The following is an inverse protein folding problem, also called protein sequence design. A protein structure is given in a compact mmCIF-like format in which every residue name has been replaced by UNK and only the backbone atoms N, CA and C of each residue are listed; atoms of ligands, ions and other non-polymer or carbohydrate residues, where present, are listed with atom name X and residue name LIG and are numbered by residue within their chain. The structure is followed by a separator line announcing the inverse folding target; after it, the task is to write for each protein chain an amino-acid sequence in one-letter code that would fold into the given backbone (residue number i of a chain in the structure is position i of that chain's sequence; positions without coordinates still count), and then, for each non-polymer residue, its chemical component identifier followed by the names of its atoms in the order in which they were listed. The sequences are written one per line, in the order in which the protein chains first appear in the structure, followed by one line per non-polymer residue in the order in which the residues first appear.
data_IF_956761054593
#
_entry.id   IF_956761054593
#
_cell.length_a   1.000
_cell.length_b   1.000
_cell.length_c   1.000
_cell.angle_alpha   90.00
_cell.angle_beta   90.00
_cell.angle_gamma   90.00
#
_symmetry.space_group_name_H-M   'P 1'
#
loop_
_entity.id
_entity.type
_entity.pdbx_description
1 polymer ?
#
# COMPACT_ATOMS: atom_id res chain seq x y z
N UNK A 1 -5.72 8.12 10.94
CA UNK A 1 -4.73 7.78 9.93
C UNK A 1 -5.19 6.42 9.54
N UNK A 2 -4.16 6.31 8.64
CA UNK A 2 -4.46 4.88 7.93
C UNK A 2 -2.69 4.33 7.25
N UNK A 3 -2.98 3.26 7.45
CA UNK A 3 -1.03 2.66 6.99
C UNK A 3 -1.31 2.21 5.85
N UNK A 4 -0.61 1.76 4.87
CA UNK A 4 -0.26 1.03 3.92
C UNK A 4 0.47 -0.59 4.06
N UNK A 5 0.63 -1.55 3.59
CA UNK A 5 1.61 -2.06 3.38
C UNK A 5 1.28 -3.25 2.32
N UNK A 6 2.60 -4.20 1.50
CA UNK A 6 2.36 -4.44 0.71
C UNK A 6 3.27 -5.89 0.57
N UNK A 7 2.57 -7.13 0.91
CA UNK A 7 3.12 -8.19 1.17
C UNK A 7 3.26 -9.49 0.06
N UNK A 8 4.47 -9.43 -0.54
CA UNK A 8 4.15 -10.87 -1.62
C UNK A 8 3.97 -12.19 -0.68
N UNK A 9 3.32 -13.23 -1.27
CA UNK A 9 3.14 -14.23 -0.50
C UNK A 9 3.11 -15.36 -1.63
N UNK A 10 3.87 -16.43 -1.88
CA UNK A 10 3.46 -17.88 -2.46
C UNK A 10 2.02 -17.83 -2.83
N UNK A 11 2.00 -18.65 -3.62
CA UNK A 11 0.81 -19.38 -4.23
C UNK A 11 0.86 -21.19 -4.04
N UNK A 12 -0.34 -22.00 -4.63
CA UNK A 12 -0.25 -23.14 -4.74
C UNK A 12 0.24 -23.61 -6.10
N UNK A 13 1.28 -24.58 -5.73
CA UNK A 13 2.06 -25.03 -7.02
C UNK A 13 1.80 -25.11 -8.36
N UNK A 14 0.36 -25.04 -8.57
CA UNK A 14 -0.53 -24.95 -10.18
C UNK A 14 -1.33 -23.62 -10.26
N UNK A 15 -0.90 -22.52 -9.33
CA UNK A 15 -1.87 -21.27 -9.55
C UNK A 15 -1.12 -20.61 -10.93
N UNK A 16 -2.17 -20.41 -11.82
CA UNK A 16 -2.54 -20.14 -12.97
C UNK A 16 -2.30 -18.27 -13.01
N UNK A 17 -2.94 -17.53 -12.13
CA UNK A 17 -2.70 -16.07 -11.51
C UNK A 17 -1.39 -15.98 -10.74
N UNK A 18 -0.17 -16.11 -11.39
CA UNK A 18 1.34 -15.71 -10.21
C UNK A 18 2.43 -14.78 -11.68
N UNK A 19 2.75 -14.00 -10.70
CA UNK A 19 4.40 -13.61 -11.25
C UNK A 19 5.67 -13.93 -10.30
N UNK A 20 6.75 -13.32 -10.73
CA UNK A 20 7.95 -13.22 -9.67
C UNK A 20 7.94 -11.51 -9.37
N UNK A 21 8.36 -11.49 -7.94
CA UNK A 21 8.83 -10.34 -7.83
C UNK A 21 10.65 -10.18 -6.82
N UNK A 22 11.17 -10.01 -7.89
CA UNK A 22 12.55 -10.44 -7.86
C UNK A 22 13.36 -9.94 -6.67
N UNK A 23 12.85 -8.81 -6.34
CA UNK A 23 13.25 -7.82 -4.93
C UNK A 23 12.86 -9.63 -3.68
N UNK A 24 11.83 -10.00 -3.32
CA UNK A 24 11.54 -10.99 -2.60
C UNK A 24 11.82 -12.33 -2.72
N UNK A 25 12.29 -12.33 -3.94
CA UNK A 25 12.40 -13.65 -4.52
C UNK A 25 11.27 -14.67 -4.20
N UNK A 26 9.62 -13.60 -4.45
CA UNK A 26 8.60 -14.49 -4.38
C UNK A 26 8.13 -14.94 -5.50
N UNK A 27 7.19 -16.27 -5.61
CA UNK A 27 6.83 -16.48 -7.03
C UNK A 27 5.51 -16.68 -6.80
N UNK A 28 4.31 -15.76 -7.04
CA UNK A 28 2.72 -15.82 -6.51
C UNK A 28 2.12 -14.47 -6.47
N UNK A 29 1.58 -13.78 -5.25
CA UNK A 29 0.74 -12.72 -5.31
C UNK A 29 1.37 -11.99 -4.57
N UNK A 30 0.83 -10.91 -4.33
CA UNK A 30 1.29 -9.75 -3.51
C UNK A 30 -0.31 -9.06 -3.40
N UNK A 31 -0.18 -9.02 -1.85
CA UNK A 31 -1.24 -8.12 -0.96
C UNK A 31 -1.13 -6.62 -0.77
N UNK A 32 -1.86 -6.03 -1.14
CA UNK A 32 -1.89 -4.48 -0.71
C UNK A 32 -3.02 -4.13 -0.20
N UNK A 33 -2.76 -3.63 1.66
CA UNK A 33 -3.85 -3.69 2.36
C UNK A 33 -3.49 -2.60 3.22
N UNK A 34 -4.45 -1.53 3.18
CA UNK A 34 -4.54 -0.29 3.64
C UNK A 34 -5.34 -0.63 5.28
N UNK A 35 -5.13 0.05 6.20
CA UNK A 35 -5.68 -0.53 7.59
C UNK A 35 -5.83 1.07 8.36
N UNK A 36 -6.81 1.43 9.06
CA UNK A 36 -7.37 2.51 9.63
C UNK A 36 -6.93 2.59 10.97
N UNK A 37 -7.26 3.92 11.83
CA UNK A 37 -6.47 3.55 13.48
C UNK A 37 -7.63 2.87 14.02
N UNK A 38 -9.16 2.13 14.05
CA UNK A 38 -9.99 1.07 14.41
C UNK A 38 -9.16 0.11 14.20
N UNK A 39 -8.34 -0.78 13.50
CA UNK A 39 -7.78 -1.44 12.51
C UNK A 39 -8.60 -2.25 11.74
N UNK A 40 -9.73 -1.33 11.45
CA UNK A 40 -10.25 -2.19 9.99
C UNK A 40 -9.37 -1.87 8.65
N UNK A 41 -9.96 -2.83 7.76
CA UNK A 41 -9.13 -2.74 6.43
C UNK A 41 -9.98 -2.33 5.70
N UNK A 42 -9.98 -0.61 5.23
CA UNK A 42 -11.00 0.04 4.19
C UNK A 42 -10.74 -0.25 3.11
N UNK A 43 -9.54 -0.41 2.48
CA UNK A 43 -9.26 -0.85 0.94
C UNK A 43 -8.19 -2.28 1.06
N UNK A 44 -8.22 -3.19 -0.05
CA UNK A 44 -7.77 -4.21 -0.45
C UNK A 44 -7.66 -4.60 -1.77
N UNK A 45 -6.32 -5.22 -2.11
CA UNK A 45 -6.42 -5.44 -3.35
C UNK A 45 -5.15 -6.22 -3.41
N UNK A 46 -5.64 -7.67 -4.36
CA UNK A 46 -4.86 -8.33 -4.46
C UNK A 46 -4.29 -8.53 -5.86
N UNK A 47 -3.00 -9.16 -6.47
CA UNK A 47 -2.26 -8.60 -7.72
C UNK A 47 -1.70 -9.59 -7.47
N UNK A 48 -0.82 -9.74 -8.92
CA UNK A 48 0.52 -10.62 -9.15
C UNK A 48 1.63 -10.22 -8.48
N UNK A 49 2.83 -10.84 -8.53
CA UNK A 49 3.83 -10.32 -7.32
C UNK A 49 4.77 -9.77 -7.94
N UNK A 50 4.55 -9.37 -9.27
CA UNK A 50 5.68 -8.36 -10.14
C UNK A 50 4.87 -7.34 -9.78
N UNK A 51 3.92 -6.66 -9.30
CA UNK A 51 2.99 -5.38 -9.33
C UNK A 51 3.78 -4.62 -8.54
N UNK A 52 4.35 -3.27 -8.35
CA UNK A 52 4.72 -2.37 -7.13
C UNK A 52 3.48 -2.64 -6.64
N UNK A 53 4.09 -1.68 -4.85
CA UNK A 53 3.48 -1.44 -4.05
C UNK A 53 2.35 -0.37 -4.61
N UNK A 54 2.76 1.24 -4.84
CA UNK A 54 2.03 2.03 -5.14
C UNK A 54 1.50 1.67 -6.39
N UNK A 55 1.72 0.77 -7.54
CA UNK A 55 0.68 1.03 -8.61
C UNK A 55 -0.56 -0.74 -7.58
N UNK A 56 -0.40 -1.42 -6.61
CA UNK A 56 -0.95 -2.16 -6.31
C UNK A 56 -1.74 -1.34 -5.19
N UNK A 57 -1.81 -0.27 -4.58
CA UNK A 57 -2.15 0.75 -3.38
C UNK A 57 -3.08 1.93 -4.80
N UNK A 58 -2.97 2.16 -5.58
CA UNK A 58 -3.82 2.41 -6.43
C UNK A 58 -5.19 1.95 -6.86
N UNK A 59 -4.73 0.61 -7.15
CA UNK A 59 -5.90 -0.50 -7.60
C UNK A 59 -6.74 -0.39 -5.76
N UNK A 60 -6.16 -0.88 -4.97
CA UNK A 60 -6.49 -0.86 -3.47
C UNK A 60 -7.94 0.24 -3.33
N UNK A 61 -7.03 1.75 -3.74
CA UNK A 61 -7.98 3.02 -3.61
C UNK A 61 -8.93 3.05 -4.31
N UNK A 62 -8.92 2.78 -5.90
CA UNK A 62 -9.74 2.64 -7.01
C UNK A 62 -11.44 1.88 -6.48
N UNK A 63 -10.72 0.70 -5.79
CA UNK A 63 -11.95 -0.05 -5.78
C UNK A 63 -12.56 -0.22 -4.42
N UNK A 64 -11.61 1.12 -3.19
CA UNK A 64 -12.58 1.45 -1.64
C UNK A 64 -12.52 2.87 -2.21
N UNK A 65 -13.20 3.57 -3.10
CA UNK A 65 -12.70 5.29 -2.53
C UNK A 65 -13.69 5.84 -1.39
N UNK A 66 -14.97 5.05 -1.67
CA UNK A 66 -15.77 5.78 -0.28
C UNK A 66 -15.14 5.17 1.09
N UNK A 67 -14.78 3.84 1.59
CA UNK A 67 -14.42 3.48 2.70
C UNK A 67 -13.08 4.42 3.20
N UNK A 68 -12.66 5.05 2.44
CA UNK A 68 -11.09 5.95 2.56
C UNK A 68 -11.64 7.29 2.67
N UNK A 69 -12.97 7.64 2.78
CA UNK A 69 -13.43 9.39 2.44
C UNK A 69 -13.13 9.90 4.05
N UNK A 70 -12.94 8.93 4.79
CA UNK A 70 -12.20 9.52 6.42
C UNK A 70 -11.00 9.27 6.24
N UNK A 71 -10.30 9.24 5.47
CA UNK A 71 -8.74 9.48 5.92
C UNK A 71 -7.95 10.44 5.57
N UNK A 72 -8.24 10.88 6.69
CA UNK A 72 -7.15 12.04 6.85
C UNK A 72 -5.64 12.06 6.88
N UNK A 73 -5.53 10.91 6.97
CA UNK A 73 -3.78 10.76 6.70
C UNK A 73 -3.03 9.28 5.94
N UNK A 74 -2.34 9.05 5.25
CA UNK A 74 -1.89 8.09 5.21
C UNK A 74 -0.65 7.74 5.21
N UNK A 75 -0.54 7.01 5.46
CA UNK A 75 1.64 6.00 5.93
C UNK A 75 1.75 4.66 5.23
N UNK A 76 2.99 4.80 4.40
CA UNK A 76 4.04 3.85 3.51
C UNK A 76 5.03 4.12 3.66
N UNK A 77 5.41 2.90 3.42
CA UNK A 77 7.20 2.84 3.47
C UNK A 77 7.53 3.42 2.18
N UNK A 78 9.19 3.48 1.60
CA UNK A 78 9.50 3.61 0.32
C UNK A 78 9.54 3.25 -0.49
N UNK A 79 8.45 2.08 -0.03
CA UNK A 79 7.89 1.38 -1.35
C UNK A 79 6.38 2.62 -2.47
N UNK A 80 5.85 3.24 -1.32
CA UNK A 80 4.41 4.26 -1.62
C UNK A 80 4.99 5.05 -2.19
N UNK A 81 6.12 5.97 -2.93
CA UNK A 81 6.67 7.03 -2.79
C UNK A 81 6.66 7.38 -4.74
N UNK A 82 6.64 8.41 -4.76
CA UNK A 82 6.30 8.64 -6.66
C UNK A 82 4.95 9.90 -6.83
N UNK A 83 5.13 10.66 -7.82
CA UNK A 83 4.04 11.71 -8.21
C UNK A 83 2.69 11.03 -8.43
N UNK A 84 2.29 10.15 -9.28
CA UNK A 84 1.81 9.74 -9.41
C UNK A 84 0.54 8.56 -8.14
N UNK A 85 1.36 8.26 -7.35
CA UNK A 85 0.55 7.84 -6.52
C UNK A 85 0.40 8.89 -5.14
N UNK A 86 1.22 9.71 -5.17
CA UNK A 86 0.86 10.95 -3.94
C UNK A 86 -0.43 11.83 -4.91
N UNK A 87 -0.54 12.24 -5.97
CA UNK A 87 -1.10 12.67 -7.28
C UNK A 87 -2.62 11.90 -6.45
N UNK A 88 -2.86 10.85 -6.80
CA UNK A 88 -4.24 9.76 -6.48
C UNK A 88 -4.86 9.66 -5.16
N UNK A 89 -3.80 9.88 -4.15
CA UNK A 89 -3.95 9.56 -2.52
C UNK A 89 -4.44 11.27 -2.17
N UNK A 90 -4.14 12.45 -3.16
CA UNK A 90 -4.44 14.03 -2.47
C UNK A 90 -6.34 14.03 -3.46
N UNK A 91 -6.29 13.43 -4.77
CA UNK A 91 -7.62 13.59 -5.33
C UNK A 91 -8.79 12.59 -3.96
N UNK A 92 -8.67 11.96 -3.15
CA UNK A 92 -9.34 10.94 -2.52
C UNK A 92 -9.07 12.39 -1.35
N UNK A 93 -10.57 13.04 -0.91
CA UNK A 93 -11.47 14.41 -0.16
C UNK A 93 -10.57 13.91 0.77
N UNK A 94 -9.90 15.02 1.13
CA UNK A 94 -8.69 15.39 3.18
C UNK A 94 -8.12 14.33 3.31
N UNK A 95 -7.91 13.60 2.44
CA UNK A 95 -6.35 12.60 2.64
C UNK A 95 -4.96 13.17 2.25
N UNK A 96 -4.25 13.33 3.06
CA UNK A 96 -3.00 13.74 3.20
C UNK A 96 -1.78 12.54 2.94
N UNK A 97 -1.24 12.67 2.45
CA UNK A 97 0.23 11.19 2.09
C UNK A 97 1.09 11.52 2.74
N UNK A 98 1.71 11.06 3.50
CA UNK A 98 3.12 10.92 4.11
C UNK A 98 4.01 9.60 4.46
N UNK A 99 4.94 10.03 3.33
CA UNK A 99 5.82 9.14 3.57
C UNK A 99 7.05 8.87 4.69
N UNK A 100 7.37 8.44 5.47
CA UNK A 100 8.26 9.03 6.28
C UNK A 100 10.17 8.09 5.66
N UNK A 101 10.33 9.38 5.62
CA UNK A 101 11.82 9.53 4.66
C UNK A 101 13.26 8.75 5.40
N UNK A 102 13.16 7.15 5.27
CA UNK A 102 14.47 6.50 5.98
C UNK A 102 15.91 7.63 6.26
N UNK A 103 15.79 8.44 5.88
CA UNK A 103 17.57 9.05 6.29
C UNK A 103 17.78 9.90 7.44
N UNK A 104 16.63 9.98 8.47
CA UNK A 104 16.48 10.65 10.08
C UNK A 104 17.07 9.37 10.48
N UNK A 105 18.40 8.36 10.33
CA UNK A 105 18.82 7.49 11.54
C UNK A 105 19.04 7.65 13.06
N UNK A 106 18.64 8.39 13.52
CA UNK A 106 18.45 8.43 15.03
C UNK A 106 17.13 9.12 15.46
N UNK A 107 15.79 9.01 14.56
CA UNK A 107 14.29 9.79 14.97
C UNK A 107 13.53 8.71 14.66
N UNK A 108 13.35 7.95 15.66
CA UNK A 108 11.69 6.89 16.12
C UNK A 108 10.91 7.99 15.82
N UNK A 109 10.33 8.43 14.66
CA UNK A 109 9.05 9.60 14.96
C UNK A 109 8.06 8.24 14.51
N UNK A 110 7.31 8.83 16.58
CA UNK A 110 6.05 8.27 16.69
C UNK A 110 5.03 9.71 15.87
N UNK A 111 4.17 8.83 14.89
CA UNK A 111 2.97 10.01 14.68
C UNK A 111 1.83 9.63 15.17
N UNK A 112 1.58 10.63 15.96
CA UNK A 112 0.42 10.87 16.90
C UNK A 112 -0.79 11.25 16.28
#
# INVERSE_FOLDING_TARGET
MCIVDAQSVKNTDGARDKAYEAGKKVAGLKRHIFVDSPALPPAIAVTTANITDHLGALEAIARNLTGLSAVASLLGDGGFTGQPFAEAVQRSPGAALQVPKRHELHTLAVLA
#
